data_IF_008601430558
#
_entry.id   IF_008601430558
#
_cell.length_a   1.000
_cell.length_b   1.000
_cell.length_c   1.000
_cell.angle_alpha   90.00
_cell.angle_beta   90.00
_cell.angle_gamma   90.00
#
_symmetry.space_group_name_H-M   'P 1'
#
loop_
_entity.id
_entity.type
_entity.pdbx_description
1 polymer ?
#
# COMPACT_ATOMS: atom_id res chain seq x y z
N UNK A 1 54.12 -7.09 -6.17
CA UNK A 1 52.71 -7.86 -5.23
C UNK A 1 52.43 -6.87 -4.03
N UNK A 2 51.41 -5.81 -4.79
CA UNK A 2 50.21 -5.21 -3.65
C UNK A 2 49.38 -4.43 -4.25
N UNK A 3 48.30 -4.99 -5.20
CA UNK A 3 47.05 -4.24 -5.68
C UNK A 3 46.14 -5.40 -5.54
N UNK A 4 45.95 -6.36 -4.36
CA UNK A 4 44.48 -7.04 -4.33
C UNK A 4 43.81 -6.24 -3.20
N UNK A 5 44.01 -5.74 -2.59
CA UNK A 5 43.00 -4.54 -0.80
C UNK A 5 41.99 -3.78 -1.10
N UNK A 6 42.14 -3.27 -2.76
CA UNK A 6 41.45 -2.06 -2.80
C UNK A 6 39.82 -2.71 -3.15
N UNK A 7 39.31 -3.73 -4.34
CA UNK A 7 37.98 -3.75 -4.81
C UNK A 7 37.41 -4.95 -3.59
N UNK A 8 38.15 -5.31 -2.24
CA UNK A 8 37.54 -5.92 -1.32
C UNK A 8 36.20 -5.50 -0.57
N UNK A 9 36.64 -3.50 -0.03
CA UNK A 9 35.93 -2.89 0.30
C UNK A 9 35.11 -2.11 0.09
N UNK A 10 34.45 -2.14 -1.46
CA UNK A 10 33.69 -1.78 -1.99
C UNK A 10 32.47 -2.26 -2.47
N UNK A 11 32.76 -3.83 -2.13
CA UNK A 11 31.50 -4.33 -1.94
C UNK A 11 30.80 -4.35 -0.21
N UNK A 12 31.32 -4.24 0.03
CA UNK A 12 30.97 -4.51 1.97
C UNK A 12 30.53 -3.30 2.06
N UNK A 13 30.53 -1.59 1.65
CA UNK A 13 29.64 -0.88 1.77
C UNK A 13 28.19 -1.07 1.31
N UNK A 14 27.90 -1.36 0.22
CA UNK A 14 26.60 -1.67 -0.78
C UNK A 14 26.08 -2.63 -0.02
N UNK A 15 26.04 -3.50 1.19
CA UNK A 15 25.28 -4.56 1.44
C UNK A 15 24.80 -3.98 2.77
N UNK A 16 25.52 -2.66 3.58
CA UNK A 16 24.51 -2.21 4.98
C UNK A 16 23.65 -1.04 4.43
N UNK A 17 23.62 -0.82 2.98
CA UNK A 17 22.52 0.04 2.54
C UNK A 17 21.50 0.16 2.38
N UNK A 18 21.03 -1.48 2.09
CA UNK A 18 20.23 -2.21 1.86
C UNK A 18 19.24 -2.78 3.08
N UNK A 19 19.81 -2.80 4.36
CA UNK A 19 19.15 -3.29 5.34
C UNK A 19 18.56 -2.60 6.29
N UNK A 20 18.91 -1.36 6.16
CA UNK A 20 18.35 0.25 6.64
C UNK A 20 16.80 0.46 5.62
N UNK A 21 16.80 0.15 4.59
CA UNK A 21 15.34 0.58 3.62
C UNK A 21 14.75 -0.65 4.20
N UNK A 22 14.84 -1.96 4.38
CA UNK A 22 14.01 -3.03 4.94
C UNK A 22 13.16 -2.97 6.39
N UNK A 23 13.78 -2.41 7.44
CA UNK A 23 13.30 -2.42 8.45
C UNK A 23 11.96 -1.42 8.65
N UNK A 24 12.22 -0.44 7.66
CA UNK A 24 11.05 0.94 8.11
C UNK A 24 9.75 0.26 7.58
N UNK A 25 9.42 -0.65 6.59
CA UNK A 25 8.02 -1.15 6.81
C UNK A 25 7.59 -2.41 7.64
N UNK A 26 7.99 -2.65 8.43
CA UNK A 26 7.73 -4.02 10.10
C UNK A 26 7.25 -2.50 11.38
N UNK A 27 7.89 -1.20 11.16
CA UNK A 27 7.43 -0.74 11.94
C UNK A 27 5.82 0.24 11.89
N UNK A 28 5.56 0.37 10.80
CA UNK A 28 4.40 0.99 10.65
C UNK A 28 3.21 0.39 11.31
N UNK A 29 2.72 1.33 11.97
CA UNK A 29 1.25 0.90 12.70
C UNK A 29 0.31 0.69 11.41
N UNK A 30 -0.69 -0.61 11.60
CA UNK A 30 -1.50 -1.00 10.62
C UNK A 30 -1.90 0.17 10.86
N UNK A 31 -2.58 0.54 9.32
CA UNK A 31 -3.77 1.70 9.10
C UNK A 31 -4.90 1.25 9.64
N UNK A 32 -5.49 2.11 10.32
CA UNK A 32 -7.13 1.69 10.67
C UNK A 32 -7.62 2.52 10.29
N UNK A 33 -8.96 1.98 9.83
CA UNK A 33 -10.21 2.76 9.30
C UNK A 33 -10.64 3.34 10.38
N UNK A 34 -11.36 4.99 10.28
CA UNK A 34 -12.32 5.17 11.44
C UNK A 34 -13.37 4.46 11.85
N UNK A 35 -13.88 4.91 12.90
CA UNK A 35 -15.20 3.78 13.51
C UNK A 35 -16.46 4.66 12.60
N UNK A 36 -17.48 3.95 12.51
CA UNK A 36 -18.34 4.73 11.52
C UNK A 36 -18.89 5.91 12.81
N UNK A 37 -19.47 7.05 12.08
CA UNK A 37 -19.85 8.26 12.91
C UNK A 37 -21.65 8.00 13.44
N UNK A 38 -21.61 6.81 13.24
CA UNK A 38 -23.37 6.45 12.81
C UNK A 38 -23.64 6.06 14.17
N UNK A 39 -24.51 6.89 14.99
CA UNK A 39 -25.18 6.35 16.59
C UNK A 39 -26.31 5.40 15.81
N UNK A 40 -26.89 3.81 17.01
CA UNK A 40 -27.65 3.27 17.02
C UNK A 40 -28.65 4.09 17.51
N UNK A 41 -29.99 3.64 17.02
CA UNK A 41 -31.35 4.30 18.14
C UNK A 41 -31.29 3.56 18.98
N UNK A 42 -31.57 4.19 19.94
CA UNK A 42 -32.09 3.65 21.45
C UNK A 42 -33.35 2.65 20.92
N UNK A 43 -32.80 1.72 21.18
CA UNK A 43 -34.46 0.41 21.71
C UNK A 43 -34.86 0.65 22.36
N UNK A 44 -35.25 1.89 23.45
CA UNK A 44 -35.60 1.71 24.74
C UNK A 44 -37.18 0.88 24.15
N UNK A 45 -37.62 0.14 25.18
CA UNK A 45 -38.32 -0.96 25.04
C UNK A 45 -39.95 -0.17 25.11
N UNK A 46 -40.09 -1.12 23.36
CA UNK A 46 -41.81 -0.24 23.46
C UNK A 46 -42.62 -1.93 23.48
N UNK A 47 -42.89 -1.32 24.34
CA UNK A 47 -43.54 -2.65 25.32
C UNK A 47 -44.92 -2.53 24.46
N UNK A 48 -45.66 -3.68 24.08
CA UNK A 48 -47.00 -3.43 22.84
C UNK A 48 -47.90 -2.92 24.14
N UNK A 49 -48.83 -2.33 23.34
CA UNK A 49 -49.67 -1.80 23.95
C UNK A 49 -50.73 -2.52 25.27
N UNK A 50 -51.17 -1.89 26.30
CA UNK A 50 -52.44 -3.21 26.92
C UNK A 50 -53.80 -3.23 25.69
N UNK A 51 -53.97 -4.37 25.92
CA UNK A 51 -55.59 -4.81 25.09
C UNK A 51 -56.65 -3.91 25.42
N UNK A 52 -56.99 -3.12 24.63
CA UNK A 52 -58.13 -2.74 24.57
C UNK A 52 -58.00 -0.74 24.92
N UNK A 53 -56.26 0.18 24.87
CA UNK A 53 -56.68 1.45 25.44
C UNK A 53 -55.95 2.19 24.49
N UNK A 54 -57.06 2.63 23.36
CA UNK A 54 -56.65 3.27 22.63
C UNK A 54 -55.95 4.68 22.50
N UNK A 55 -55.50 5.51 24.11
CA UNK A 55 -55.04 6.42 24.12
C UNK A 55 -53.25 5.95 24.02
N UNK A 56 -52.99 4.43 24.46
CA UNK A 56 -51.58 3.92 24.90
C UNK A 56 -51.74 3.40 23.61
N UNK A 57 -52.11 3.01 22.49
CA UNK A 57 -52.07 2.25 21.12
C UNK A 57 -51.76 4.05 20.29
N UNK A 58 -52.06 4.76 20.53
CA UNK A 58 -51.38 6.17 19.41
C UNK A 58 -50.27 6.69 20.42
N UNK A 59 -49.73 6.33 21.79
CA UNK A 59 -48.55 6.65 22.17
C UNK A 59 -47.74 5.54 21.43
N UNK A 60 -48.04 4.04 21.23
CA UNK A 60 -47.31 3.21 21.09
C UNK A 60 -47.11 3.52 19.38
N UNK A 61 -48.00 3.57 18.67
CA UNK A 61 -47.78 4.00 17.48
C UNK A 61 -46.84 4.84 17.05
N UNK A 62 -46.92 6.39 17.62
CA UNK A 62 -45.87 7.14 17.89
C UNK A 62 -44.48 6.90 17.98
N UNK A 63 -43.82 5.91 19.28
CA UNK A 63 -42.89 5.93 19.25
C UNK A 63 -42.53 4.63 18.14
N UNK A 64 -42.98 4.09 17.12
CA UNK A 64 -42.62 2.82 16.71
C UNK A 64 -42.15 3.53 15.49
N UNK A 65 -43.19 4.85 15.14
CA UNK A 65 -42.55 5.85 14.07
C UNK A 65 -41.84 6.69 14.03
N UNK A 66 -41.44 7.11 15.51
CA UNK A 66 -40.03 7.73 15.58
C UNK A 66 -38.85 7.10 15.83
N UNK A 67 -38.94 5.60 15.83
CA UNK A 67 -38.12 4.60 15.78
C UNK A 67 -37.42 3.93 14.48
N UNK A 68 -38.63 4.21 13.86
CA UNK A 68 -38.14 3.42 12.26
C UNK A 68 -37.49 4.87 11.87
N UNK A 69 -38.16 5.85 11.75
CA UNK A 69 -37.12 7.01 11.22
C UNK A 69 -36.11 6.95 11.64
N UNK A 70 -35.63 6.78 12.96
CA UNK A 70 -34.47 7.24 13.28
C UNK A 70 -33.31 5.43 12.54
N UNK A 71 -34.28 4.42 12.52
CA UNK A 71 -33.02 2.99 12.04
C UNK A 71 -32.66 3.83 10.43
N UNK A 72 -33.87 4.53 9.84
CA UNK A 72 -33.78 4.41 8.48
C UNK A 72 -32.77 5.88 8.60
N UNK A 73 -32.27 6.50 9.14
CA UNK A 73 -31.29 7.55 9.94
C UNK A 73 -29.92 6.77 9.46
N UNK A 74 -30.14 5.95 10.98
CA UNK A 74 -28.79 5.27 11.04
C UNK A 74 -28.52 4.28 9.47
N UNK A 75 -29.49 3.44 9.14
CA UNK A 75 -28.98 2.79 7.81
C UNK A 75 -28.29 3.60 6.95
N UNK A 76 -29.20 4.64 6.68
CA UNK A 76 -28.53 5.82 5.48
C UNK A 76 -26.72 6.48 5.84
N UNK A 77 -26.50 6.57 7.36
CA UNK A 77 -25.61 7.02 7.89
C UNK A 77 -24.28 5.86 7.48
N UNK A 78 -24.94 4.50 8.07
CA UNK A 78 -24.04 2.83 7.74
C UNK A 78 -23.77 3.04 5.96
N UNK A 79 -24.80 3.32 5.29
CA UNK A 79 -24.69 2.84 4.02
C UNK A 79 -23.73 4.13 3.47
N UNK A 80 -23.69 5.59 3.96
CA UNK A 80 -22.78 6.06 3.30
C UNK A 80 -21.23 6.17 3.88
N UNK A 81 -21.28 5.56 4.98
CA UNK A 81 -20.14 5.16 5.59
C UNK A 81 -19.44 4.31 4.81
N UNK A 82 -20.51 2.91 4.59
CA UNK A 82 -19.32 2.23 3.48
C UNK A 82 -19.06 2.65 2.39
N UNK A 83 -20.14 3.30 1.81
CA UNK A 83 -19.47 3.73 0.28
C UNK A 83 -18.22 4.49 0.24
N UNK A 84 -17.83 5.55 1.52
CA UNK A 84 -16.42 6.52 1.28
C UNK A 84 -15.80 5.28 1.36
N UNK A 85 -15.92 4.12 2.30
CA UNK A 85 -14.48 3.51 2.92
C UNK A 85 -14.11 2.85 1.32
N UNK A 86 -15.31 1.72 0.70
CA UNK A 86 -15.07 1.53 -0.49
C UNK A 86 -14.17 2.28 -1.32
N UNK A 87 -14.52 3.74 -1.24
CA UNK A 87 -13.88 4.51 -2.49
C UNK A 87 -12.59 4.96 -2.04
N UNK A 88 -11.82 5.27 -0.49
CA UNK A 88 -10.88 5.13 0.15
C UNK A 88 -10.20 4.35 -0.45
N UNK A 89 -10.66 3.07 -0.27
CA UNK A 89 -10.03 1.40 -0.56
C UNK A 89 -9.79 1.60 -2.15
N UNK A 90 -10.71 2.43 -2.66
CA UNK A 90 -10.10 1.91 -4.48
C UNK A 90 -9.50 2.90 -4.52
N UNK A 91 -8.92 4.08 -4.20
CA UNK A 91 -8.29 5.29 -4.25
C UNK A 91 -6.65 5.05 -3.51
N UNK A 92 -6.46 4.05 -2.32
CA UNK A 92 -5.66 3.93 -1.84
C UNK A 92 -5.11 2.40 -2.96
N UNK A 93 -5.82 1.54 -3.25
CA UNK A 93 -5.57 0.53 -4.50
C UNK A 93 -4.88 1.62 -5.60
N UNK A 94 -5.34 2.20 -6.19
CA UNK A 94 -4.62 2.62 -7.68
C UNK A 94 -3.67 3.89 -7.12
N UNK A 95 -3.77 4.51 -6.28
CA UNK A 95 -2.37 5.14 -5.89
C UNK A 95 -1.05 4.13 -5.48
N UNK A 96 -1.11 2.82 -5.00
CA UNK A 96 -0.23 1.62 -5.03
C UNK A 96 0.47 1.18 -6.26
N UNK A 97 -1.28 0.85 -7.08
CA UNK A 97 -0.75 -0.11 -8.71
C UNK A 97 0.46 1.44 -9.36
N UNK A 98 -0.38 2.55 -8.88
CA UNK A 98 0.58 3.76 -9.88
C UNK A 98 1.80 3.73 -9.48
N UNK A 99 2.47 3.48 -7.79
CA UNK A 99 3.39 3.54 -7.05
C UNK A 99 4.40 2.30 -7.54
N UNK A 100 4.03 1.34 -7.65
CA UNK A 100 4.32 0.09 -7.88
C UNK A 100 5.40 0.25 -9.68
N UNK A 101 4.22 0.17 -10.27
CA UNK A 101 4.38 0.87 -11.82
C UNK A 101 5.44 1.71 -12.49
N UNK A 102 5.39 3.01 -11.04
CA UNK A 102 6.77 3.62 -11.27
C UNK A 102 8.06 3.02 -10.56
N UNK A 103 7.69 2.54 -9.73
CA UNK A 103 9.11 1.78 -8.71
C UNK A 103 9.95 1.05 -9.68
N UNK A 104 8.61 -0.15 -10.75
CA UNK A 104 9.51 -1.13 -11.68
C UNK A 104 10.05 -0.49 -13.46
N UNK A 105 9.47 0.05 -13.46
CA UNK A 105 9.85 1.37 -14.41
C UNK A 105 11.16 1.76 -14.23
N UNK A 106 11.43 2.61 -13.01
CA UNK A 106 12.69 3.04 -12.54
C UNK A 106 13.93 1.67 -12.35
N UNK A 107 12.76 0.63 -12.11
CA UNK A 107 14.44 -0.99 -11.89
C UNK A 107 14.86 -1.05 -12.91
N UNK A 108 13.93 -1.32 -14.01
CA UNK A 108 14.10 -1.62 -15.58
C UNK A 108 15.20 -0.60 -15.85
N UNK A 109 14.65 0.26 -15.88
CA UNK A 109 15.62 1.80 -16.68
C UNK A 109 16.90 1.90 -15.61
N UNK A 110 17.48 1.25 -14.52
CA UNK A 110 18.31 1.23 -14.02
C UNK A 110 19.43 -0.34 -14.59
N UNK A 111 18.48 -0.81 -14.86
CA UNK A 111 18.87 -2.42 -15.08
C UNK A 111 20.16 -2.62 -16.31
N UNK A 112 18.81 -1.89 -17.40
CA UNK A 112 19.37 -1.57 -18.42
C UNK A 112 20.47 -0.83 -18.76
N UNK A 113 20.79 0.56 -17.84
CA UNK A 113 22.05 1.18 -17.54
C UNK A 113 23.42 0.47 -17.63
N UNK A 114 23.45 -0.46 -16.29
CA UNK A 114 24.17 -1.75 -15.92
C UNK A 114 24.26 -2.45 -16.78
N UNK A 115 23.51 -3.16 -17.65
CA UNK A 115 23.78 -3.99 -19.14
C UNK A 115 24.86 -3.10 -20.06
N UNK A 116 24.20 -1.96 -20.24
CA UNK A 116 24.99 -1.02 -21.01
C UNK A 116 26.47 -0.80 -20.76
N UNK A 117 26.39 -0.54 -19.55
CA UNK A 117 28.30 -0.11 -18.60
C UNK A 117 28.84 -1.52 -19.11
N UNK A 118 28.17 -3.14 -18.72
CA UNK A 118 28.93 -4.15 -18.98
C UNK A 118 29.18 -4.45 -20.34
N UNK A 119 27.94 -4.69 -21.17
CA UNK A 119 28.68 -4.53 -22.52
C UNK A 119 30.18 -3.34 -22.66
N UNK A 120 29.87 -2.07 -22.62
CA UNK A 120 31.31 -1.47 -23.17
C UNK A 120 32.21 -2.18 -22.57
N UNK A 121 32.88 -2.34 -21.05
CA UNK A 121 33.51 -3.02 -20.25
C UNK A 121 33.93 -4.66 -20.83
N UNK A 122 33.24 -5.36 -21.22
CA UNK A 122 33.32 -6.54 -22.40
C UNK A 122 33.73 -5.96 -23.11
N UNK A 123 33.49 -5.02 -23.77
CA UNK A 123 34.28 -4.49 -25.34
C UNK A 123 35.61 -3.83 -25.66
N UNK A 124 35.82 -3.29 -24.32
CA UNK A 124 36.83 -3.01 -23.95
C UNK A 124 37.93 -4.12 -23.37
N UNK A 125 37.93 -4.86 -22.74
CA UNK A 125 38.56 -6.13 -22.42
C UNK A 125 38.97 -6.91 -23.20
N UNK A 126 37.77 -7.30 -24.61
CA UNK A 126 38.04 -7.99 -25.67
C UNK A 126 39.43 -7.29 -26.50
N UNK A 127 38.88 -5.72 -26.92
CA UNK A 127 40.26 -4.65 -27.57
C UNK A 127 41.31 -4.95 -26.92
N UNK A 128 41.33 -5.22 -25.92
CA UNK A 128 42.89 -5.06 -25.27
C UNK A 128 43.25 -6.68 -25.36
N UNK A 129 42.46 -7.97 -25.02
CA UNK A 129 43.08 -8.89 -25.23
C UNK A 129 43.43 -9.72 -26.78
N UNK A 130 42.54 -8.59 -27.61
CA UNK A 130 43.15 -9.07 -29.38
C UNK A 130 44.49 -7.95 -29.43
N UNK A 131 44.49 -6.59 -29.09
CA UNK A 131 45.79 -6.34 -29.14
C UNK A 131 47.08 -6.59 -28.24
N UNK A 132 46.86 -7.49 -27.52
CA UNK A 132 48.18 -8.15 -26.70
C UNK A 132 48.40 -9.75 -27.91
N UNK A 133 47.25 -10.10 -27.97
CA UNK A 133 47.33 -11.16 -29.12
C UNK A 133 48.17 -10.95 -30.30
N UNK A 134 47.82 -9.58 -31.01
CA UNK A 134 48.76 -9.03 -32.05
C UNK A 134 50.38 -8.69 -31.61
N UNK A 135 50.37 -8.26 -30.64
CA UNK A 135 51.95 -7.56 -30.36
C UNK A 135 52.50 -9.16 -29.90
N UNK A 136 52.16 -10.28 -29.34
CA UNK A 136 52.82 -11.62 -29.20
C UNK A 136 53.24 -12.28 -30.62
N UNK A 137 51.97 -12.12 -31.64
CA UNK A 137 52.20 -12.93 -33.25
C UNK A 137 53.06 -11.71 -33.88
N UNK A 138 53.36 -10.47 -33.37
CA UNK A 138 54.21 -9.75 -34.30
C UNK A 138 55.84 -10.25 -33.85
N UNK A 139 56.04 -10.75 -32.76
CA UNK A 139 57.46 -11.11 -32.08
C UNK A 139 57.89 -12.30 -32.96
#
# INVERSE_FOLDING_TARGET
MKKIGVLAWAVAMCACAQAAMAQDWQSRPPMTYPDPPCVPPDLGIVMPPPDGDVAEARIYNFKVKAFNKAMDAYNSCIHTYVDNANRDMATIKDRANADLKRISNRANASLKIVEDKIGQALAQVKAIADAQQSAMDAR
#
